data_IF_851800762082
#
_entry.id   IF_851800762082
#
_cell.length_a   1.000
_cell.length_b   1.000
_cell.length_c   1.000
_cell.angle_alpha   90.00
_cell.angle_beta   90.00
_cell.angle_gamma   90.00
#
_symmetry.space_group_name_H-M   'P 1'
#
loop_
_entity.id
_entity.type
_entity.pdbx_description
1 polymer ?
#
# COMPACT_ATOMS: atom_id res chain seq x y z
N UNK A 1 0.44 67.14 25.77
CA UNK A 1 1.35 66.04 25.95
C UNK A 1 -0.34 64.94 25.24
N UNK A 2 0.09 63.95 24.37
CA UNK A 2 -0.59 63.25 23.75
C UNK A 2 0.25 62.31 23.83
N UNK A 3 -0.30 61.15 24.64
CA UNK A 3 0.13 59.66 24.49
C UNK A 3 -0.75 59.04 23.42
N UNK A 4 0.36 58.38 22.62
CA UNK A 4 -0.07 57.71 21.20
C UNK A 4 -0.03 56.32 22.16
N UNK A 5 -1.26 55.63 21.88
CA UNK A 5 -1.53 54.46 22.76
C UNK A 5 -0.73 53.41 21.48
N UNK A 6 0.26 52.69 21.24
CA UNK A 6 0.72 51.75 20.53
C UNK A 6 -0.65 50.34 20.85
N UNK A 7 -1.28 49.90 19.91
CA UNK A 7 -2.39 49.10 19.64
C UNK A 7 -1.31 47.84 19.85
N UNK A 8 -1.29 47.06 20.50
CA UNK A 8 -0.42 45.36 19.39
C UNK A 8 -0.93 45.46 18.20
N UNK A 9 -0.14 44.98 17.10
CA UNK A 9 -0.32 44.37 16.32
C UNK A 9 -0.69 42.65 16.09
N UNK A 10 -1.80 42.36 16.18
CA UNK A 10 -3.07 40.90 16.44
C UNK A 10 -1.95 39.97 14.76
N UNK A 11 -1.58 40.65 13.84
CA UNK A 11 -1.31 40.06 12.78
C UNK A 11 -0.06 39.47 12.69
N UNK A 12 0.97 39.63 13.35
CA UNK A 12 2.27 38.64 13.56
C UNK A 12 2.43 37.81 13.69
N UNK A 13 0.93 37.37 14.71
CA UNK A 13 0.94 35.53 15.20
C UNK A 13 0.18 34.77 14.40
N UNK A 14 -0.64 35.08 13.61
CA UNK A 14 -0.66 33.95 12.52
C UNK A 14 0.21 33.61 11.52
N UNK A 15 0.70 35.17 11.23
CA UNK A 15 1.55 34.33 9.86
C UNK A 15 3.20 33.61 10.74
N UNK A 16 3.25 33.81 11.98
CA UNK A 16 4.44 33.13 12.62
C UNK A 16 3.71 31.62 12.61
N UNK A 17 2.21 31.25 12.91
CA UNK A 17 1.86 29.90 12.92
C UNK A 17 1.75 28.90 11.70
N UNK A 18 1.98 30.06 10.51
CA UNK A 18 1.69 29.19 9.04
C UNK A 18 3.22 28.91 8.83
N UNK A 19 3.81 29.87 8.96
CA UNK A 19 5.39 29.03 8.39
C UNK A 19 5.88 28.37 9.46
N UNK A 20 5.49 28.29 10.97
CA UNK A 20 5.80 26.84 11.44
C UNK A 20 5.11 26.02 11.09
N UNK A 21 3.93 25.85 10.41
CA UNK A 21 3.37 24.11 9.58
C UNK A 21 4.09 24.11 8.20
N UNK A 22 4.36 25.07 7.77
CA UNK A 22 5.03 24.64 6.45
C UNK A 22 6.45 24.27 6.73
N UNK A 23 7.15 24.36 7.73
CA UNK A 23 8.43 23.56 7.97
C UNK A 23 8.93 22.54 8.50
N UNK A 24 7.85 21.73 9.10
CA UNK A 24 8.10 20.74 9.16
C UNK A 24 6.96 19.67 8.63
N UNK A 25 5.67 19.73 8.29
CA UNK A 25 4.92 18.95 7.41
C UNK A 25 5.30 18.12 6.54
N UNK A 26 5.65 16.54 7.00
CA UNK A 26 5.65 15.45 6.28
C UNK A 26 4.95 15.54 4.48
N UNK A 27 5.17 15.32 3.78
CA UNK A 27 3.89 15.27 2.98
C UNK A 27 3.33 14.14 3.58
N UNK A 28 1.78 13.49 2.42
CA UNK A 28 0.99 12.61 2.65
C UNK A 28 1.81 11.62 2.10
N UNK A 29 2.72 11.59 1.32
CA UNK A 29 3.54 10.50 0.71
C UNK A 29 4.65 9.62 1.81
N UNK A 30 5.51 10.65 2.31
CA UNK A 30 6.48 10.44 3.50
C UNK A 30 5.36 10.13 4.39
N UNK A 31 4.27 10.49 4.79
CA UNK A 31 3.67 9.55 6.00
C UNK A 31 3.19 8.33 5.72
N UNK A 32 2.37 8.17 4.77
CA UNK A 32 2.06 6.84 4.17
C UNK A 32 3.16 6.00 4.41
N UNK A 33 4.59 6.32 3.40
CA UNK A 33 5.69 5.54 3.75
C UNK A 33 6.27 5.04 4.81
N UNK A 34 6.38 6.01 5.74
CA UNK A 34 6.71 5.85 6.76
C UNK A 34 5.63 4.69 7.50
N UNK A 35 4.54 5.27 7.72
CA UNK A 35 3.62 3.89 7.71
C UNK A 35 3.67 2.61 7.33
N UNK A 36 3.83 2.00 6.39
CA UNK A 36 3.81 0.82 5.70
C UNK A 36 5.52 0.60 5.99
N UNK A 37 6.43 1.51 6.07
CA UNK A 37 7.59 0.95 6.86
C UNK A 37 7.51 0.43 8.57
N UNK A 38 7.03 1.17 9.00
CA UNK A 38 7.10 0.80 10.62
C UNK A 38 5.79 -0.75 10.50
N UNK A 39 4.84 -0.32 9.97
CA UNK A 39 4.17 -1.82 9.67
C UNK A 39 5.13 -2.92 9.42
N UNK A 40 5.56 -3.15 8.52
CA UNK A 40 6.62 -3.70 7.87
C UNK A 40 7.68 -4.37 8.59
N UNK A 41 8.26 -3.32 9.58
CA UNK A 41 9.11 -3.64 10.15
C UNK A 41 8.90 -4.32 11.49
N UNK A 42 7.12 -4.26 11.76
CA UNK A 42 6.53 -4.97 13.10
C UNK A 42 6.53 -6.50 12.85
N UNK A 43 5.84 -6.37 11.90
CA UNK A 43 5.46 -7.92 11.21
C UNK A 43 6.88 -8.83 10.68
N UNK A 44 7.56 -8.19 9.82
CA UNK A 44 8.71 -9.42 9.34
C UNK A 44 9.73 -9.12 10.70
N UNK A 45 9.78 -8.45 11.49
CA UNK A 45 10.82 -8.65 12.31
C UNK A 45 10.08 -9.41 13.62
N UNK A 46 9.13 -10.32 13.69
CA UNK A 46 8.80 -11.37 14.39
C UNK A 46 9.48 -12.39 14.20
N UNK A 47 9.80 -13.44 14.98
CA UNK A 47 10.12 -14.73 14.93
C UNK A 47 9.81 -15.40 13.56
N UNK A 48 8.33 -15.66 13.08
CA UNK A 48 7.50 -16.10 11.86
C UNK A 48 7.86 -15.22 10.92
N UNK A 49 7.87 -14.22 11.02
CA UNK A 49 7.94 -13.36 9.92
C UNK A 49 9.87 -13.58 9.24
N UNK A 50 10.69 -13.48 10.05
CA UNK A 50 12.21 -13.57 9.63
C UNK A 50 11.96 -15.13 9.15
N UNK A 51 11.81 -16.21 9.85
CA UNK A 51 11.47 -17.43 9.37
C UNK A 51 10.55 -17.38 7.96
N UNK A 52 10.14 -16.59 7.62
CA UNK A 52 9.13 -16.77 6.48
C UNK A 52 10.47 -16.37 5.31
N UNK A 53 11.21 -15.12 5.84
CA UNK A 53 12.05 -14.59 4.98
C UNK A 53 13.28 -15.76 4.66
N UNK A 54 13.75 -16.31 5.68
CA UNK A 54 15.11 -17.05 5.64
C UNK A 54 14.30 -18.36 4.63
N UNK A 55 12.99 -18.54 4.96
CA UNK A 55 12.74 -20.55 3.82
C UNK A 55 12.85 -19.32 2.32
N UNK A 56 12.30 -18.58 2.43
CA UNK A 56 11.03 -18.76 1.18
C UNK A 56 12.83 -17.88 -0.03
N UNK A 57 13.80 -17.21 0.38
CA UNK A 57 15.04 -16.97 -0.36
C UNK A 57 16.10 -18.10 -0.67
N UNK A 58 16.37 -18.99 0.54
CA UNK A 58 16.76 -19.58 0.57
C UNK A 58 16.99 -20.86 -0.04
N UNK A 59 15.19 -21.00 -0.35
CA UNK A 59 14.95 -22.29 -1.25
C UNK A 59 14.84 -21.51 -2.99
N UNK A 60 15.03 -20.20 -3.08
CA UNK A 60 14.37 -19.66 -4.23
C UNK A 60 15.90 -20.55 -5.08
N UNK A 61 15.31 -20.13 -6.56
CA UNK A 61 15.97 -20.56 -7.21
C UNK A 61 16.55 -19.05 -8.48
N UNK A 62 15.53 -18.03 -7.94
CA UNK A 62 15.75 -16.69 -7.99
C UNK A 62 15.19 -15.76 -6.69
N UNK A 63 16.34 -14.92 -6.62
CA UNK A 63 16.61 -14.05 -5.21
C UNK A 63 15.80 -12.86 -5.59
N UNK A 64 15.78 -12.31 -6.69
CA UNK A 64 15.55 -11.26 -6.62
C UNK A 64 13.87 -11.57 -6.86
N UNK A 65 13.39 -12.37 -7.47
CA UNK A 65 11.79 -12.44 -7.65
C UNK A 65 11.20 -12.77 -6.63
N UNK A 66 11.94 -13.72 -6.12
CA UNK A 66 11.26 -13.89 -4.22
C UNK A 66 11.37 -13.04 -3.88
N UNK A 67 12.38 -12.30 -3.24
CA UNK A 67 12.35 -10.86 -2.67
C UNK A 67 11.48 -10.04 -2.99
N UNK A 68 10.74 -9.66 -4.39
CA UNK A 68 9.55 -9.10 -4.83
C UNK A 68 8.51 -9.08 -3.92
N UNK A 69 8.32 -10.67 -4.41
CA UNK A 69 7.07 -11.26 -4.46
C UNK A 69 6.47 -11.15 -3.16
N UNK A 70 7.64 -11.24 -2.19
CA UNK A 70 7.43 -11.40 -0.52
C UNK A 70 7.25 -9.80 0.11
N UNK A 71 8.09 -8.96 -0.69
CA UNK A 71 7.55 -7.14 -0.51
C UNK A 71 6.17 -7.25 -1.31
N UNK A 72 5.63 -7.76 -2.03
CA UNK A 72 4.33 -7.26 -2.64
C UNK A 72 3.46 -8.05 -1.68
N UNK A 73 3.49 -8.73 -1.13
CA UNK A 73 2.36 -9.75 -0.16
C UNK A 73 2.33 -8.83 1.24
N UNK A 74 3.25 -8.38 1.53
CA UNK A 74 3.90 -7.77 2.93
C UNK A 74 2.75 -6.28 2.58
N UNK A 75 3.18 -5.59 1.60
CA UNK A 75 2.70 -4.57 1.64
C UNK A 75 0.97 -4.58 1.15
N UNK A 76 0.64 -5.31 0.25
CA UNK A 76 -0.51 -5.58 0.15
C UNK A 76 -1.39 -6.20 1.48
N UNK A 77 -0.96 -6.91 1.90
CA UNK A 77 -1.46 -6.97 3.62
C UNK A 77 -1.54 -6.03 4.39
N UNK A 78 -0.15 -5.39 4.82
CA UNK A 78 -0.80 -3.89 5.42
C UNK A 78 -1.45 -3.18 4.63
N UNK A 79 -1.69 -2.81 3.11
CA UNK A 79 -2.51 -2.35 3.25
C UNK A 79 -3.99 -2.28 3.61
N UNK A 80 -4.29 -3.68 3.22
CA UNK A 80 -5.76 -4.10 3.60
C UNK A 80 -6.08 -3.92 4.85
N UNK A 81 -4.93 -4.54 6.01
CA UNK A 81 -5.02 -4.12 7.24
C UNK A 81 -5.58 -2.11 7.19
N UNK A 82 -4.52 -1.33 7.02
CA UNK A 82 -4.52 -0.07 7.56
C UNK A 82 -6.12 0.44 6.52
N UNK A 83 -6.63 -0.11 5.47
CA UNK A 83 -7.57 0.39 4.35
C UNK A 83 -9.46 -0.43 5.66
N UNK A 84 -8.93 -1.37 6.62
CA UNK A 84 -9.79 -1.95 7.26
C UNK A 84 -9.84 -0.89 8.63
N UNK A 85 -8.88 -0.09 8.75
CA UNK A 85 -9.15 0.95 9.95
C UNK A 85 -9.60 2.18 9.22
N UNK A 86 -9.47 2.61 8.31
CA UNK A 86 -9.83 4.00 7.12
C UNK A 86 -8.80 4.72 7.11
N UNK A 87 -7.63 3.93 6.93
CA UNK A 87 -6.35 4.66 6.05
C UNK A 87 -5.92 3.78 5.11
N UNK A 88 -6.47 4.97 4.38
CA UNK A 88 -5.83 4.46 2.44
C UNK A 88 -4.51 5.23 2.29
N UNK A 89 -3.63 4.33 2.00
CA UNK A 89 -2.04 4.73 1.23
C UNK A 89 -2.22 4.99 0.01
N UNK A 90 -1.68 6.36 -0.37
CA UNK A 90 -1.22 6.72 -1.40
C UNK A 90 -0.17 6.23 -2.05
N UNK A 91 -0.52 5.86 -3.56
CA UNK A 91 -0.02 4.88 -4.91
C UNK A 91 1.73 5.79 -4.47
N UNK A 92 1.88 7.20 -5.04
CA UNK A 92 3.15 7.65 -4.28
C UNK A 92 3.82 7.00 -2.80
N UNK A 93 2.84 6.96 -1.92
CA UNK A 93 3.77 6.62 -0.25
C UNK A 93 4.26 5.30 -0.76
N UNK A 94 4.18 4.46 -1.61
CA UNK A 94 3.96 3.06 -1.83
C UNK A 94 5.29 3.15 -3.13
N UNK A 95 5.61 4.30 -4.32
CA UNK A 95 6.21 3.29 -4.95
C UNK A 95 7.28 4.61 -5.57
N UNK A 96 7.35 5.82 -4.82
CA UNK A 96 7.54 6.79 -5.04
C UNK A 96 9.57 6.40 -4.44
N UNK A 97 10.65 6.81 -5.07
CA UNK A 97 11.89 6.53 -4.79
C UNK A 97 12.16 6.01 -3.36
N UNK A 98 11.76 7.39 -2.36
CA UNK A 98 11.69 6.77 -1.05
C UNK A 98 10.84 6.37 -0.34
N UNK A 99 9.89 5.59 -1.35
CA UNK A 99 8.47 4.90 -0.88
C UNK A 99 8.62 3.68 0.24
N UNK A 100 7.69 3.07 0.42
CA UNK A 100 7.32 2.10 1.08
C UNK A 100 7.61 0.47 0.57
N UNK A 101 7.43 0.69 -0.79
CA UNK A 101 7.71 -0.29 -1.42
C UNK A 101 9.78 -0.70 -1.03
N UNK A 102 10.11 0.60 -1.33
CA UNK A 102 11.83 0.82 -1.45
C UNK A 102 11.99 0.11 0.08
N UNK A 103 11.70 0.87 0.97
CA UNK A 103 12.34 0.48 2.62
C UNK A 103 11.49 -0.65 2.69
N UNK A 104 10.69 -1.49 2.59
CA UNK A 104 10.25 -2.51 2.93
C UNK A 104 11.11 -3.97 1.93
N UNK A 105 11.42 -3.93 0.89
CA UNK A 105 12.98 -4.44 0.11
C UNK A 105 14.11 -4.07 1.03
N UNK A 106 14.41 -3.22 1.67
CA UNK A 106 15.72 -2.84 2.20
C UNK A 106 15.99 -3.74 4.26
N UNK A 107 14.35 -3.53 4.54
CA UNK A 107 14.14 -4.50 5.96
C UNK A 107 14.19 -5.85 5.36
N UNK A 108 13.89 -6.91 3.70
CA UNK A 108 13.76 -8.15 4.03
C UNK A 108 15.25 -8.30 3.87
N UNK A 109 16.11 -7.26 2.58
CA UNK A 109 17.91 -7.92 2.42
C UNK A 109 18.27 -7.88 3.48
N UNK A 110 18.10 -6.86 4.78
CA UNK A 110 19.09 -6.65 6.08
C UNK A 110 18.63 -7.61 6.79
N UNK A 111 17.15 -8.33 7.24
CA UNK A 111 16.97 -9.37 7.57
C UNK A 111 17.30 -10.63 7.41
N UNK A 112 17.63 -10.75 5.83
CA UNK A 112 17.85 -12.32 5.60
C UNK A 112 19.43 -12.32 5.50
N UNK A 113 20.38 -11.30 5.26
CA UNK A 113 21.10 -10.97 5.99
C UNK A 113 22.23 -11.84 6.99
N UNK A 114 21.20 -10.47 8.28
CA UNK A 114 21.19 -10.57 9.44
C UNK A 114 21.27 -12.38 10.23
N UNK A 115 20.40 -13.08 9.37
CA UNK A 115 20.00 -14.86 9.28
C UNK A 115 21.14 -15.30 8.95
N UNK A 116 22.29 -14.78 7.97
CA UNK A 116 23.14 -15.66 7.31
C UNK A 116 22.69 -16.46 5.96
N UNK A 117 21.58 -15.62 5.54
CA UNK A 117 21.10 -16.05 4.22
C UNK A 117 22.28 -14.87 3.14
N UNK A 118 23.22 -15.63 2.60
CA UNK A 118 24.10 -15.43 1.32
C UNK A 118 23.12 -14.28 0.08
N UNK A 119 22.95 -12.98 0.28
CA UNK A 119 21.90 -12.29 -0.85
C UNK A 119 22.99 -10.94 -0.82
N UNK A 120 22.97 -10.43 -2.10
CA UNK A 120 23.65 -8.75 -2.23
C UNK A 120 22.56 -8.38 -3.07
N UNK A 121 21.91 -7.68 -2.19
CA UNK A 121 21.12 -6.39 -2.52
C UNK A 121 21.33 -5.55 -4.07
N UNK A 122 22.72 -5.03 -4.44
CA UNK A 122 22.97 -4.40 -5.68
C UNK A 122 22.57 -5.45 -6.67
N UNK A 123 22.92 -6.45 -6.50
CA UNK A 123 22.35 -7.63 -7.73
C UNK A 123 20.98 -8.19 -7.68
N UNK A 124 20.15 -7.89 -6.97
CA UNK A 124 18.82 -8.55 -7.54
C UNK A 124 17.65 -6.82 -6.69
N UNK A 125 17.75 -5.98 -6.56
CA UNK A 125 17.37 -4.89 -5.61
C UNK A 125 16.38 -4.41 -6.87
N UNK A 126 16.82 -4.41 -8.57
CA UNK A 126 16.11 -3.81 -9.09
C UNK A 126 15.13 -4.65 -9.84
N UNK A 127 15.83 -5.81 -9.66
CA UNK A 127 14.56 -6.83 -10.12
C UNK A 127 13.53 -7.06 -8.94
N UNK A 128 13.30 -7.04 -7.60
CA UNK A 128 13.00 -7.24 -6.43
C UNK A 128 11.75 -6.00 -6.81
N UNK A 129 12.11 -4.94 -6.93
CA UNK A 129 11.59 -3.71 -7.21
C UNK A 129 10.57 -4.23 -8.15
N UNK A 130 11.09 -4.23 -9.73
CA UNK A 130 10.01 -4.67 -10.66
C UNK A 130 8.94 -5.99 -10.51
N UNK A 131 9.03 -6.49 -9.80
CA UNK A 131 8.41 -7.84 -9.65
C UNK A 131 7.49 -7.40 -8.48
N UNK A 132 7.59 -6.63 -7.67
CA UNK A 132 7.10 -6.50 -6.64
C UNK A 132 5.84 -5.16 -7.00
N UNK A 133 6.15 -4.50 -7.53
CA UNK A 133 5.50 -3.11 -8.29
C UNK A 133 4.31 -3.71 -9.80
N UNK A 134 4.74 -4.86 -10.41
CA UNK A 134 4.09 -5.57 -11.26
C UNK A 134 3.09 -6.56 -9.92
N UNK A 135 3.15 -7.03 -9.22
CA UNK A 135 2.31 -7.95 -8.78
C UNK A 135 1.43 -7.02 -7.85
N UNK A 136 2.10 -5.88 -7.06
CA UNK A 136 1.11 -5.46 -6.54
C UNK A 136 0.19 -4.24 -7.28
N UNK A 137 0.48 -3.88 -7.96
CA UNK A 137 -0.68 -3.84 -9.40
C UNK A 137 -1.35 -4.76 -10.01
N UNK A 138 -1.31 -5.87 -10.06
CA UNK A 138 -1.71 -6.80 -10.51
C UNK A 138 -3.02 -7.19 -9.32
N UNK A 139 -2.49 -7.04 -8.08
CA UNK A 139 -3.40 -7.62 -6.71
C UNK A 139 -4.63 -6.13 -6.14
N UNK A 140 -3.99 -5.15 -6.89
CA UNK A 140 -5.09 -3.98 -7.03
C UNK A 140 -5.81 -3.88 -8.15
N UNK A 141 -5.70 -3.81 -8.94
CA UNK A 141 -6.77 -4.82 -10.25
C UNK A 141 -7.73 -5.92 -9.88
N UNK A 142 -7.03 -6.99 -9.34
CA UNK A 142 -8.11 -7.85 -9.22
C UNK A 142 -8.98 -7.34 -7.66
N UNK A 143 -8.64 -6.83 -6.83
CA UNK A 143 -9.59 -5.98 -5.55
C UNK A 143 -10.59 -5.07 -6.40
N UNK A 144 -10.09 -4.17 -7.06
CA UNK A 144 -11.34 -3.42 -8.07
C UNK A 144 -12.30 -4.51 -8.79
N UNK A 145 -11.60 -5.55 -9.15
CA UNK A 145 -12.71 -6.14 -10.12
C UNK A 145 -13.58 -6.85 -9.39
N UNK A 146 -13.09 -7.53 -8.45
CA UNK A 146 -14.30 -7.80 -6.78
C UNK A 146 -15.08 -7.08 -6.77
N UNK A 147 -14.82 -5.53 -6.59
CA UNK A 147 -15.61 -4.59 -5.80
C UNK A 147 -16.98 -4.43 -7.21
N UNK A 148 -16.86 -4.43 -8.15
CA UNK A 148 -17.17 -3.62 -9.63
C UNK A 148 -18.80 -4.27 -9.42
N UNK A 149 -19.58 -3.61 -9.54
CA UNK A 149 -21.55 -4.27 -9.53
C UNK A 149 -21.35 -4.89 -10.35
N UNK A 150 -21.32 -6.36 -10.08
CA UNK A 150 -21.81 -7.44 -10.96
C UNK A 150 -23.40 -6.97 -11.63
N UNK A 151 -23.17 -7.35 -12.88
CA UNK A 151 -24.41 -6.60 -14.14
C UNK A 151 -25.39 -7.69 -13.72
N UNK A 152 -26.20 -7.06 -12.99
CA UNK A 152 -27.59 -8.16 -12.84
C UNK A 152 -27.56 -8.92 -14.19
N UNK A 153 -27.72 -10.03 -14.16
CA UNK A 153 -28.28 -10.93 -15.35
C UNK A 153 -29.54 -10.22 -15.29
N UNK A 154 -30.19 -9.84 -16.82
CA UNK A 154 -32.14 -9.88 -16.70
C UNK A 154 -32.40 -11.50 -16.49
N UNK A 155 -33.10 -11.19 -15.56
CA UNK A 155 -34.16 -12.49 -14.76
C UNK A 155 -34.54 -13.18 -15.94
N UNK A 156 -35.28 -14.35 -15.86
CA UNK A 156 -35.58 -14.71 -17.10
C UNK A 156 -37.14 -14.58 -16.83
N UNK A 157 -37.45 -13.14 -18.46
CA UNK A 157 -38.67 -12.82 -18.86
C UNK A 157 -39.60 -13.89 -18.54
N UNK A 158 -40.47 -14.05 -17.42
CA UNK A 158 -41.68 -14.67 -17.03
C UNK A 158 -42.48 -14.74 -18.73
N UNK A 159 -42.32 -15.79 -20.18
CA UNK A 159 -43.06 -16.15 -20.65
C UNK A 159 -44.61 -16.42 -20.69
N UNK A 160 -45.46 -15.54 -20.28
CA UNK A 160 -46.98 -15.40 -20.14
C UNK A 160 -47.28 -16.56 -21.69
N UNK A 161 -47.39 -18.03 -21.30
CA UNK A 161 -47.40 -18.52 -22.34
C UNK A 161 -48.95 -18.20 -22.85
N UNK A 162 -49.68 -17.85 -23.48
CA UNK A 162 -51.30 -17.55 -24.14
C UNK A 162 -51.29 -18.76 -24.45
N UNK A 163 -52.45 -20.34 -23.70
CA UNK A 163 -52.84 -20.86 -23.93
C UNK A 163 -53.82 -20.36 -25.51
N UNK A 164 -53.96 -21.07 -26.50
CA UNK A 164 -55.32 -20.91 -27.55
C UNK A 164 -56.14 -22.17 -27.51
N UNK A 165 -56.92 -21.80 -26.67
CA UNK A 165 -58.14 -22.45 -26.74
C UNK A 165 -58.60 -22.75 -28.38
N UNK A 166 -58.66 -23.78 -28.34
CA UNK A 166 -59.53 -24.42 -29.83
C UNK A 166 -60.37 -24.83 -29.41
N UNK A 167 -61.58 -24.75 -30.66
CA UNK A 167 -63.20 -24.69 -30.20
C UNK A 167 -63.11 -26.42 -30.84
N UNK A 168 -63.89 -27.15 -29.63
CA UNK A 168 -64.37 -29.05 -30.12
C UNK A 168 -65.48 -28.76 -30.76
N UNK A 169 -65.42 -29.32 -32.26
CA UNK A 169 -67.04 -29.51 -32.76
C UNK A 169 -67.01 -31.33 -33.32
#
# INVERSE_FOLDING_TARGET
MKKGLMEPREDTREDEIEDAREGEGKSAEELDSEILFNSALAFLGTPEGTDGIVRTITGAKDVGTAVGKMAAMVIARIKKELESVGVNVTEGGVFNADGGLTKVLAVIYTLAKANGVNVEMADTFTQAFEVAEADLSRMDQMGQAATAPQPTAPGPGLMAGGMPNGPVS
#
